data_IF_006170906486
#
_entry.id   IF_006170906486
#
_cell.length_a   1.000
_cell.length_b   1.000
_cell.length_c   1.000
_cell.angle_alpha   90.00
_cell.angle_beta   90.00
_cell.angle_gamma   90.00
#
_symmetry.space_group_name_H-M   'P 1'
#
loop_
_entity.id
_entity.type
_entity.pdbx_description
1 polymer ?
#
# COMPACT_ATOMS: atom_id res chain seq x y z
N UNK A 1 13.69 1.52 -24.66
CA UNK A 1 12.21 1.14 -24.52
C UNK A 1 12.25 -0.34 -24.79
N UNK A 2 12.61 -1.02 -25.25
CA UNK A 2 12.82 -2.44 -25.17
C UNK A 2 13.23 -3.18 -23.96
N UNK A 3 14.47 -2.74 -23.49
CA UNK A 3 15.08 -2.54 -22.45
C UNK A 3 14.42 -2.61 -20.84
N UNK A 4 13.47 -1.43 -20.91
CA UNK A 4 12.58 -1.07 -19.81
C UNK A 4 11.35 -1.68 -19.40
N UNK A 5 10.51 -1.72 -20.67
CA UNK A 5 9.64 -3.02 -20.78
C UNK A 5 10.39 -4.55 -20.13
N UNK A 6 11.29 -4.90 -20.31
CA UNK A 6 11.86 -6.33 -19.52
C UNK A 6 12.13 -6.10 -18.64
N UNK A 7 12.65 -4.99 -17.82
CA UNK A 7 12.45 -5.08 -16.14
C UNK A 7 11.45 -4.70 -15.73
N UNK A 8 10.39 -3.63 -16.73
CA UNK A 8 9.16 -3.82 -15.82
C UNK A 8 8.43 -5.24 -15.49
N UNK A 9 8.63 -6.40 -17.19
CA UNK A 9 7.97 -7.56 -16.76
C UNK A 9 8.81 -8.15 -15.84
N UNK A 10 9.37 -8.31 -15.99
CA UNK A 10 10.23 -8.76 -14.91
C UNK A 10 9.97 -8.37 -12.63
N UNK A 11 9.40 -7.07 -12.76
CA UNK A 11 9.09 -6.93 -11.46
C UNK A 11 7.44 -7.59 -11.50
N UNK A 12 6.77 -7.14 -12.77
CA UNK A 12 5.68 -8.15 -12.77
C UNK A 12 5.13 -9.18 -12.09
N UNK A 13 6.27 -10.64 -13.30
CA UNK A 13 6.36 -11.35 -13.19
C UNK A 13 6.88 -12.30 -11.93
N UNK A 14 7.78 -11.64 -11.23
CA UNK A 14 8.27 -11.41 -9.84
C UNK A 14 7.35 -11.82 -9.02
N UNK A 15 6.63 -10.60 -9.11
CA UNK A 15 5.47 -10.10 -8.02
C UNK A 15 4.33 -11.22 -7.76
N UNK A 16 3.58 -11.47 -8.97
CA UNK A 16 2.79 -12.15 -9.30
C UNK A 16 3.56 -13.94 -8.35
N UNK A 17 4.69 -14.15 -8.82
CA UNK A 17 4.96 -15.43 -7.90
C UNK A 17 4.99 -15.41 -7.06
N UNK A 18 5.98 -14.32 -6.15
CA UNK A 18 6.20 -14.04 -4.69
C UNK A 18 5.04 -14.06 -3.46
N UNK A 19 3.89 -13.28 -4.15
CA UNK A 19 2.33 -13.19 -4.06
C UNK A 19 1.52 -14.89 -4.06
N UNK A 20 2.28 -15.52 -4.95
CA UNK A 20 1.35 -16.55 -5.25
C UNK A 20 2.13 -17.95 -3.72
N UNK A 21 3.35 -17.89 -4.10
CA UNK A 21 4.32 -19.13 -3.68
C UNK A 21 6.08 -18.81 -2.12
N UNK A 22 5.11 -17.36 -1.97
CA UNK A 22 6.71 -16.73 -1.29
C UNK A 22 7.84 -16.36 -1.88
N UNK A 23 8.63 -15.75 -1.19
CA UNK A 23 9.64 -14.95 -1.64
C UNK A 23 10.45 -16.53 -2.13
N UNK A 24 10.90 -17.60 -0.93
CA UNK A 24 11.93 -18.16 -0.92
C UNK A 24 11.65 -19.43 -1.48
N UNK A 25 10.32 -19.86 -2.14
CA UNK A 25 9.82 -21.19 -2.75
C UNK A 25 10.46 -20.26 -4.39
N UNK A 26 10.70 -19.22 -4.74
CA UNK A 26 10.24 -18.87 -6.31
C UNK A 26 12.13 -18.66 -6.48
N UNK A 27 12.50 -18.94 -7.14
CA UNK A 27 14.26 -19.34 -7.52
C UNK A 27 13.82 -18.12 -8.94
N UNK A 28 15.49 -17.41 -9.13
CA UNK A 28 15.20 -16.81 -10.36
C UNK A 28 15.42 -16.97 -11.43
N UNK A 29 15.04 -18.72 -12.01
CA UNK A 29 15.03 -19.42 -13.47
C UNK A 29 14.04 -19.49 -13.52
N UNK A 30 12.94 -19.80 -12.09
CA UNK A 30 11.29 -19.67 -12.88
C UNK A 30 10.64 -18.43 -12.93
N UNK A 31 11.65 -17.52 -12.33
CA UNK A 31 11.23 -15.45 -13.15
C UNK A 31 11.71 -15.72 -14.13
N UNK A 32 12.88 -16.19 -14.68
CA UNK A 32 13.37 -15.70 -16.34
C UNK A 32 12.42 -16.70 -17.39
N UNK A 33 12.33 -17.97 -16.63
CA UNK A 33 11.05 -18.80 -17.70
C UNK A 33 9.92 -18.13 -17.73
N UNK A 34 9.21 -17.71 -16.79
CA UNK A 34 8.09 -17.19 -16.61
C UNK A 34 7.88 -15.80 -18.03
N UNK A 35 9.28 -14.99 -17.44
CA UNK A 35 9.51 -13.69 -18.22
C UNK A 35 9.54 -13.97 -19.74
N UNK A 36 9.91 -15.32 -20.30
CA UNK A 36 10.73 -15.86 -21.29
C UNK A 36 11.76 -15.41 -22.00
N UNK A 37 12.61 -15.41 -20.84
CA UNK A 37 13.73 -14.82 -20.76
C UNK A 37 15.43 -15.89 -20.23
N UNK A 38 16.41 -16.09 -21.14
CA UNK A 38 17.57 -16.58 -20.38
C UNK A 38 18.34 -16.44 -19.07
N UNK A 39 18.44 -16.92 -17.45
CA UNK A 39 18.91 -16.59 -16.48
C UNK A 39 20.11 -15.40 -16.80
N UNK A 40 20.84 -15.80 -17.67
CA UNK A 40 22.02 -14.68 -17.75
C UNK A 40 21.28 -13.35 -18.06
N UNK A 41 20.48 -13.45 -18.79
CA UNK A 41 19.47 -12.02 -18.95
C UNK A 41 19.03 -11.22 -18.16
N UNK A 42 18.55 -11.86 -17.37
CA UNK A 42 17.66 -11.56 -16.04
C UNK A 42 18.87 -10.49 -15.28
N UNK A 43 19.83 -11.32 -14.97
CA UNK A 43 20.86 -10.91 -13.98
C UNK A 43 21.52 -9.54 -14.66
N UNK A 44 21.95 -9.60 -16.47
CA UNK A 44 22.10 -8.45 -17.03
C UNK A 44 20.94 -6.54 -16.12
N UNK A 45 19.79 -7.48 -16.20
CA UNK A 45 18.37 -6.28 -15.43
C UNK A 45 18.79 -6.14 -14.07
N UNK A 46 19.03 -7.31 -13.16
CA UNK A 46 18.88 -7.25 -11.58
C UNK A 46 20.02 -8.03 -11.62
N UNK A 47 20.89 -7.91 -10.53
CA UNK A 47 22.11 -8.50 -9.71
C UNK A 47 21.50 -10.04 -9.15
N UNK A 48 20.78 -9.62 -7.83
CA UNK A 48 20.26 -10.78 -7.56
C UNK A 48 18.83 -10.58 -7.32
N UNK A 49 18.16 -12.16 -6.59
CA UNK A 49 17.19 -12.00 -6.43
C UNK A 49 15.97 -10.64 -5.10
N UNK A 50 17.27 -10.08 -4.30
CA UNK A 50 17.12 -9.63 -3.86
C UNK A 50 16.62 -7.82 -4.30
N UNK A 51 17.83 -7.42 -5.32
CA UNK A 51 17.05 -6.48 -5.95
C UNK A 51 15.93 -6.56 -6.50
N UNK A 52 15.36 -7.51 -7.35
CA UNK A 52 14.24 -7.99 -7.99
C UNK A 52 12.81 -7.45 -6.72
N UNK A 53 13.42 -8.13 -5.51
CA UNK A 53 12.12 -7.65 -4.42
C UNK A 53 12.43 -6.25 -4.01
N UNK A 54 13.36 -5.94 -3.98
CA UNK A 54 13.44 -4.31 -3.51
C UNK A 54 13.11 -3.47 -4.46
N UNK A 55 13.25 -3.83 -6.17
CA UNK A 55 13.06 -2.92 -6.95
C UNK A 55 10.96 -3.29 -7.11
N UNK A 56 10.53 -4.32 -6.83
CA UNK A 56 9.07 -4.33 -6.57
C UNK A 56 8.39 -3.13 -5.37
N UNK A 57 9.06 -3.53 -4.46
CA UNK A 57 8.81 -2.35 -3.06
C UNK A 57 9.12 -1.33 -3.72
N UNK A 58 9.93 -0.87 -3.92
CA UNK A 58 10.34 0.76 -4.59
C UNK A 58 9.65 1.21 -5.89
N UNK A 59 8.87 0.70 -6.61
CA UNK A 59 8.07 0.72 -7.61
C UNK A 59 6.74 0.72 -7.17
N UNK A 60 5.72 -0.17 -6.13
CA UNK A 60 5.11 -0.12 -5.89
C UNK A 60 4.73 1.17 -4.97
N UNK A 61 5.45 1.49 -4.42
CA UNK A 61 6.06 2.53 -3.47
C UNK A 61 5.32 3.82 -4.18
N UNK A 62 6.13 4.52 -5.25
CA UNK A 62 5.84 5.11 -6.44
C UNK A 62 4.42 5.51 -7.28
N UNK A 63 3.61 3.90 -7.16
CA UNK A 63 2.55 3.60 -8.04
C UNK A 63 1.03 4.22 -6.84
N UNK A 64 1.59 3.68 -5.92
CA UNK A 64 0.79 4.21 -4.84
C UNK A 64 0.93 5.32 -4.63
N UNK A 65 1.69 6.04 -4.38
CA UNK A 65 2.03 7.70 -4.30
C UNK A 65 1.53 8.77 -5.50
N UNK A 66 1.60 7.85 -6.67
CA UNK A 66 1.01 8.44 -8.31
C UNK A 66 -0.41 8.38 -8.53
N UNK A 67 -0.74 7.35 -7.87
CA UNK A 67 -2.33 6.99 -8.31
C UNK A 67 -3.22 7.95 -6.66
N UNK A 68 -2.51 7.61 -5.72
CA UNK A 68 -3.25 8.44 -4.78
C UNK A 68 -3.66 9.54 -5.13
N UNK A 69 -2.38 10.12 -5.53
CA UNK A 69 -2.31 12.15 -6.13
C UNK A 69 -3.06 12.11 -6.71
N UNK A 70 -3.77 11.24 -7.92
CA UNK A 70 -4.66 11.83 -8.56
C UNK A 70 -5.97 11.69 -8.06
N UNK A 71 -6.05 11.92 -6.90
CA UNK A 71 -7.39 11.64 -6.20
C UNK A 71 -7.16 12.93 -4.56
N UNK A 72 -5.89 13.86 -4.73
CA UNK A 72 -5.59 15.06 -4.25
C UNK A 72 -5.19 13.71 -2.87
N UNK A 73 -5.05 13.12 -2.54
CA UNK A 73 -4.40 12.21 -1.13
C UNK A 73 -2.88 12.10 -1.51
N UNK A 74 -2.17 12.40 -0.58
CA UNK A 74 -0.72 12.84 -0.76
C UNK A 74 -0.19 12.00 0.55
N UNK A 75 -0.45 10.69 0.77
CA UNK A 75 0.18 9.72 1.78
C UNK A 75 1.29 10.15 2.55
N UNK A 76 2.69 10.62 1.37
CA UNK A 76 3.74 11.19 2.38
C UNK A 76 4.11 12.18 2.53
N UNK A 77 2.95 13.45 1.83
CA UNK A 77 2.86 14.69 2.48
C UNK A 77 1.81 15.07 3.13
N UNK A 78 1.34 14.86 4.22
CA UNK A 78 0.16 15.54 5.20
C UNK A 78 0.00 16.89 4.84
N UNK A 79 0.89 17.78 4.71
CA UNK A 79 0.75 19.12 4.86
C UNK A 79 0.59 20.16 3.52
N UNK A 80 0.21 19.02 2.49
CA UNK A 80 -0.32 19.10 1.02
C UNK A 80 -2.06 18.86 1.35
N UNK A 81 -2.43 17.66 1.73
CA UNK A 81 -3.72 17.51 2.08
C UNK A 81 -4.58 18.40 2.90
N UNK A 82 -4.01 19.40 3.91
CA UNK A 82 -4.75 20.19 4.98
C UNK A 82 -5.49 20.93 4.41
N UNK A 83 -5.41 21.79 3.55
CA UNK A 83 -6.18 22.42 3.05
C UNK A 83 -7.51 21.83 2.55
N UNK A 84 -7.33 21.12 2.06
CA UNK A 84 -8.63 20.31 1.40
C UNK A 84 -9.55 19.92 2.58
N UNK A 85 -8.56 19.19 3.60
CA UNK A 85 -9.65 18.46 4.50
C UNK A 85 -9.86 19.69 5.30
N UNK A 86 -9.54 20.80 5.69
CA UNK A 86 -9.99 21.66 6.48
C UNK A 86 -11.45 22.41 5.99
N UNK A 87 -12.10 22.15 4.83
CA UNK A 87 -12.97 22.31 3.65
C UNK A 87 -14.06 21.47 3.77
N UNK A 88 -13.16 20.63 3.29
CA UNK A 88 -14.18 19.00 2.45
C UNK A 88 -15.41 18.28 3.53
N UNK A 89 -16.58 18.19 2.71
CA UNK A 89 -17.51 17.51 3.52
C UNK A 89 -17.67 16.16 3.67
N UNK A 90 -18.40 15.89 4.59
CA UNK A 90 -18.30 14.47 5.21
C UNK A 90 -18.60 13.16 3.96
N UNK A 91 -19.33 13.68 3.13
CA UNK A 91 -19.61 13.00 2.12
C UNK A 91 -18.86 12.54 0.73
N UNK A 92 -18.14 13.72 0.56
CA UNK A 92 -16.68 14.00 -0.47
C UNK A 92 -15.49 13.30 0.20
N UNK A 93 -15.64 13.53 2.06
CA UNK A 93 -14.21 12.63 2.40
C UNK A 93 -14.35 11.42 2.69
N UNK A 94 -15.57 10.68 2.84
CA UNK A 94 -16.22 9.41 2.47
C UNK A 94 -15.50 8.64 0.90
N UNK A 95 -16.10 9.53 0.28
CA UNK A 95 -15.87 9.42 -1.23
C UNK A 95 -14.33 8.90 -1.37
N UNK A 96 -13.46 10.05 -0.79
CA UNK A 96 -11.83 9.85 -0.65
C UNK A 96 -11.35 8.79 -0.35
N UNK A 97 -12.03 8.44 0.67
CA UNK A 97 -11.80 6.95 1.44
C UNK A 97 -12.14 5.76 1.23
N UNK A 98 -13.35 5.78 0.24
CA UNK A 98 -13.75 4.66 -0.15
C UNK A 98 -12.86 4.64 -1.42
N UNK A 99 -12.81 5.74 -2.11
CA UNK A 99 -11.89 5.41 -3.69
C UNK A 99 -10.33 4.89 -2.87
N UNK A 100 -10.27 5.41 -1.73
CA UNK A 100 -8.54 4.49 -1.42
C UNK A 100 -8.79 2.99 -0.92
N UNK A 101 -9.73 2.48 -0.50
CA UNK A 101 -10.26 0.88 -0.24
C UNK A 101 -10.28 0.40 -1.17
N UNK A 102 -11.36 1.11 -1.97
CA UNK A 102 -11.83 0.36 -3.40
C UNK A 102 -10.59 0.25 -4.34
N UNK A 103 -8.97 1.08 -4.49
CA UNK A 103 -8.03 0.96 -5.39
C UNK A 103 -7.21 -0.07 -4.24
N UNK A 104 -7.21 0.30 -3.06
CA UNK A 104 -6.16 -1.48 -2.25
C UNK A 104 -6.74 -2.49 -2.20
N UNK A 105 -8.02 -2.99 -2.90
CA UNK A 105 -8.78 -3.82 -2.91
C UNK A 105 -8.42 -4.63 -4.40
N UNK A 106 -8.40 -3.85 -5.66
CA UNK A 106 -9.11 -3.67 -6.66
C UNK A 106 -7.66 -3.50 -7.81
N UNK A 107 -6.94 -2.79 -7.42
CA UNK A 107 -5.40 -2.36 -7.71
C UNK A 107 -4.48 -4.04 -7.84
N UNK A 108 -4.13 -4.89 -8.81
CA UNK A 108 -3.94 -5.92 -8.66
C UNK A 108 -2.53 -5.83 -8.07
N UNK A 109 -1.29 -5.16 -8.27
CA UNK A 109 -0.54 -5.08 -8.15
C UNK A 109 -0.53 -4.26 -6.16
N UNK A 110 -1.23 -3.47 -6.17
CA UNK A 110 -1.30 -3.35 -5.03
C UNK A 110 -1.44 -4.68 -3.74
N UNK A 111 -2.77 -5.50 -4.32
CA UNK A 111 -3.40 -6.47 -3.51
C UNK A 111 -2.00 -7.88 -3.48
N UNK A 112 -1.40 -7.64 -4.81
CA UNK A 112 -0.13 -8.87 -4.51
C UNK A 112 0.83 -8.65 -3.48
N UNK A 113 1.09 -6.93 -3.81
CA UNK A 113 2.35 -7.15 -2.98
C UNK A 113 1.76 -6.99 -1.12
N UNK A 114 0.95 -6.09 -1.14
CA UNK A 114 -0.08 -6.25 -0.17
C UNK A 114 0.23 -8.29 0.60
N UNK A 115 -0.46 -9.01 -0.12
CA UNK A 115 -0.37 -10.39 0.39
C UNK A 115 1.31 -11.11 0.13
N UNK A 116 2.26 -10.34 -0.65
CA UNK A 116 3.12 -11.03 -0.48
C UNK A 116 3.90 -10.88 0.88
N UNK A 117 3.89 -9.08 1.25
CA UNK A 117 4.21 -8.51 2.55
C UNK A 117 3.70 -9.29 3.29
N UNK A 118 2.76 -10.00 3.45
CA UNK A 118 1.76 -10.10 4.56
C UNK A 118 2.19 -11.59 4.55
N UNK A 119 2.80 -12.58 3.96
CA UNK A 119 3.43 -14.13 3.87
C UNK A 119 4.86 -13.51 4.62
N UNK A 120 5.65 -12.69 4.28
CA UNK A 120 7.00 -12.57 4.56
C UNK A 120 7.08 -11.40 5.44
N UNK A 121 6.38 -11.02 6.02
CA UNK A 121 6.44 -10.48 7.02
C UNK A 121 7.59 -11.50 8.65
N UNK A 122 7.03 -12.14 8.49
CA UNK A 122 7.57 -12.98 9.49
C UNK A 122 9.04 -13.89 9.59
N UNK A 123 9.58 -13.23 8.52
CA UNK A 123 10.89 -14.26 7.53
C UNK A 123 11.95 -13.85 8.15
N UNK A 124 11.97 -12.36 8.71
CA UNK A 124 13.62 -11.63 8.62
C UNK A 124 12.89 -10.36 9.26
N UNK A 125 13.97 -9.83 10.81
CA UNK A 125 13.24 -8.75 11.10
C UNK A 125 13.42 -7.43 10.55
N UNK A 126 14.35 -7.15 9.15
CA UNK A 126 14.16 -6.20 8.20
C UNK A 126 12.86 -6.22 7.54
N UNK A 127 12.11 -7.29 7.02
CA UNK A 127 10.91 -7.67 6.73
C UNK A 127 9.82 -7.32 7.33
N UNK A 128 9.96 -7.48 8.58
CA UNK A 128 9.29 -7.51 9.60
C UNK A 128 9.10 -5.58 10.08
N UNK A 129 10.18 -5.06 9.73
CA UNK A 129 10.53 -3.70 9.65
C UNK A 129 9.92 -2.70 8.76
N UNK A 130 10.48 -3.38 7.32
CA UNK A 130 9.40 -2.63 6.51
C UNK A 130 8.10 -2.92 6.33
N UNK A 131 7.31 -4.19 6.79
CA UNK A 131 6.09 -4.41 6.43
C UNK A 131 5.57 -3.54 7.28
N UNK A 132 5.89 -2.95 8.72
CA UNK A 132 5.57 -2.48 9.88
C UNK A 132 5.37 -0.63 9.22
N UNK A 133 6.75 -0.51 8.80
CA UNK A 133 6.32 1.02 8.81
C UNK A 133 5.28 1.08 7.56
N UNK A 134 5.56 0.26 6.44
CA UNK A 134 4.62 0.62 5.48
C UNK A 134 3.32 0.60 5.83
N UNK A 135 2.75 -0.21 6.54
CA UNK A 135 1.31 -0.87 6.57
C UNK A 135 0.32 -0.44 7.89
N UNK A 136 1.35 0.58 8.67
CA UNK A 136 1.06 0.69 10.00
C UNK A 136 2.21 1.85 10.22
N UNK A 137 3.20 2.09 10.67
CA UNK A 137 3.47 3.33 10.88
C UNK A 137 3.30 4.33 10.00
N UNK A 138 3.67 4.79 8.46
CA UNK A 138 3.12 6.07 7.89
C UNK A 138 2.02 6.13 8.12
N UNK A 139 1.05 5.14 7.80
CA UNK A 139 -0.56 5.74 8.07
C UNK A 139 -0.21 6.17 9.00
N UNK A 140 -0.43 6.03 10.11
CA UNK A 140 -0.31 6.81 11.74
C UNK A 140 0.18 8.05 11.79
N UNK A 141 1.47 7.86 11.15
CA UNK A 141 2.01 9.07 11.18
C UNK A 141 1.80 10.72 10.40
N UNK A 142 1.33 10.03 8.85
CA UNK A 142 0.52 10.75 7.86
C UNK A 142 -1.10 11.24 8.63
N UNK A 143 -1.52 10.19 9.13
CA UNK A 143 -2.60 11.25 9.92
C UNK A 143 -2.55 11.76 11.28
N UNK A 144 -1.24 11.52 12.07
CA UNK A 144 -1.28 12.72 13.21
C UNK A 144 -1.37 13.85 13.06
N UNK A 145 -0.32 13.50 11.86
CA UNK A 145 -0.03 15.14 11.21
C UNK A 145 -0.94 16.18 10.58
N UNK A 146 -2.14 15.16 9.95
CA UNK A 146 -3.18 15.86 9.77
C UNK A 146 -4.35 16.56 10.96
N UNK A 147 -4.64 15.70 12.09
CA UNK A 147 -5.14 16.14 13.19
C UNK A 147 -4.62 16.97 13.77
N UNK A 148 -2.90 16.76 14.16
CA UNK A 148 -2.00 17.97 14.47
C UNK A 148 -2.54 19.28 13.84
N UNK A 149 -2.31 19.39 12.51
CA UNK A 149 -3.10 21.01 12.13
C UNK A 149 -4.25 21.38 12.27
N UNK A 150 -5.43 20.08 12.11
CA UNK A 150 -6.92 20.73 11.99
C UNK A 150 -6.87 21.12 13.60
N UNK A 151 -6.46 20.47 14.50
CA UNK A 151 -6.43 20.73 16.05
C UNK A 151 -5.81 21.74 16.33
N UNK A 152 -5.17 22.73 15.50
CA UNK A 152 -3.95 23.94 15.40
C UNK A 152 -5.18 24.75 15.17
N UNK A 153 -5.75 24.51 13.91
CA UNK A 153 -6.74 24.98 13.27
C UNK A 153 -8.34 25.67 13.78
N UNK A 154 -8.11 24.40 15.28
CA UNK A 154 -9.72 24.95 15.30
C UNK A 154 -10.88 24.10 15.14
N UNK A 155 -10.64 23.13 13.81
CA UNK A 155 -11.41 22.61 12.97
C UNK A 155 -11.97 21.53 13.93
N UNK A 156 -11.11 20.73 14.45
CA UNK A 156 -11.64 19.58 15.54
C UNK A 156 -10.89 19.80 16.59
N UNK A 157 -11.83 19.40 17.85
CA UNK A 157 -11.26 19.15 19.46
C UNK A 157 -10.58 17.58 19.52
N UNK A 158 -9.85 17.97 20.22
CA UNK A 158 -8.89 16.59 20.52
C UNK A 158 -7.33 16.54 21.28
N UNK A 159 -7.13 15.69 22.18
CA UNK A 159 -5.96 15.44 22.89
C UNK A 159 -4.47 14.89 22.07
N UNK A 160 -4.22 13.62 22.16
CA UNK A 160 -3.16 13.02 21.57
C UNK A 160 -3.63 12.70 20.35
N UNK A 161 -2.63 13.39 19.14
CA UNK A 161 -2.89 13.44 17.69
C UNK A 161 -2.42 11.66 17.40
N UNK A 162 -1.23 10.96 17.71
CA UNK A 162 -1.26 9.62 17.72
C UNK A 162 -2.59 8.52 17.99
N UNK A 163 -2.75 8.56 19.30
CA UNK A 163 -3.76 8.00 19.55
C UNK A 163 -5.31 8.15 18.44
N UNK A 164 -5.38 9.74 18.14
CA UNK A 164 -6.39 9.57 17.24
C UNK A 164 -6.34 8.64 16.02
N UNK A 165 -4.84 8.99 15.23
CA UNK A 165 -4.81 8.60 13.76
C UNK A 165 -4.36 7.02 14.14
N UNK A 166 -4.29 6.56 15.48
CA UNK A 166 -4.40 4.89 15.46
C UNK A 166 -5.63 3.99 15.47
N UNK A 167 -6.86 5.62 15.83
CA UNK A 167 -8.14 5.03 15.92
C UNK A 167 -8.92 5.19 14.64
N UNK A 168 -8.51 6.19 14.07
CA UNK A 168 -9.07 6.22 12.49
C UNK A 168 -8.36 5.32 11.51
N UNK A 169 -6.95 4.96 11.73
CA UNK A 169 -6.22 4.06 10.82
C UNK A 169 -6.62 2.15 10.81
N UNK A 170 -6.79 1.87 12.13
CA UNK A 170 -6.83 0.54 12.33
C UNK A 170 -8.14 0.04 12.16
N UNK A 171 -9.21 0.33 12.05
CA UNK A 171 -10.49 -0.26 11.31
C UNK A 171 -10.24 -0.07 9.43
N UNK A 172 -9.69 0.94 9.40
CA UNK A 172 -9.58 0.58 7.66
C UNK A 172 -8.38 -0.29 6.71
N UNK A 173 -7.97 -0.44 7.77
CA UNK A 173 -6.60 -1.43 7.65
C UNK A 173 -7.18 -3.46 7.97
N UNK A 174 -7.95 -2.82 9.36
CA UNK A 174 -8.72 -4.41 9.88
C UNK A 174 -9.75 -4.70 8.18
N UNK A 175 -10.24 -4.06 7.38
CA UNK A 175 -11.35 -4.05 6.79
C UNK A 175 -10.79 -4.48 5.05
N UNK A 176 -9.81 -4.18 5.34
CA UNK A 176 -9.18 -4.31 4.27
C UNK A 176 -8.20 -5.67 4.36
N UNK A 177 -7.96 -5.91 5.72
CA UNK A 177 -7.46 -7.54 5.70
C UNK A 177 -8.59 -8.29 6.08
N UNK A 178 -9.81 -8.01 6.25
CA UNK A 178 -10.94 -8.99 5.84
C UNK A 178 -11.35 -9.17 4.66
N UNK A 179 -11.64 -8.02 3.55
CA UNK A 179 -11.74 -8.32 2.42
C UNK A 179 -10.50 -9.25 1.63
N UNK A 180 -9.31 -9.18 2.11
CA UNK A 180 -8.33 -9.89 1.65
C UNK A 180 -8.66 -11.61 1.55
N UNK A 181 -9.09 -11.77 3.09
CA UNK A 181 -9.02 -13.13 3.02
C UNK A 181 -10.55 -13.40 2.83
N UNK A 182 -11.66 -12.58 2.59
CA UNK A 182 -12.81 -12.57 2.37
C UNK A 182 -13.40 -11.70 1.20
N UNK A 183 -13.38 -12.19 0.32
CA UNK A 183 -13.83 -10.99 -0.68
C UNK A 183 -15.41 -10.85 -1.10
N UNK A 184 -16.11 -11.82 -0.24
CA UNK A 184 -17.66 -12.01 -0.25
C UNK A 184 -17.99 -10.13 0.56
N UNK A 185 -17.07 -10.72 1.45
CA UNK A 185 -17.75 -9.42 2.72
C UNK A 185 -17.51 -7.87 2.01
N UNK A 186 -16.99 -7.85 0.92
CA UNK A 186 -16.59 -6.20 0.90
C UNK A 186 -17.71 -5.65 0.71
N UNK A 187 -19.06 -5.92 0.29
CA UNK A 187 -20.09 -4.69 1.07
C UNK A 187 -20.20 -4.50 2.27
N UNK A 188 -20.16 -5.82 3.12
CA UNK A 188 -20.10 -5.65 4.59
C UNK A 188 -19.24 -4.59 5.08
N UNK A 189 -18.07 -4.87 4.89
CA UNK A 189 -16.93 -3.14 4.96
C UNK A 189 -16.79 -2.11 4.45
N UNK A 190 -17.57 -1.86 3.21
CA UNK A 190 -18.19 -0.97 2.99
C UNK A 190 -18.73 0.32 3.75
N UNK A 191 -19.73 -0.77 4.14
CA UNK A 191 -20.76 -0.05 5.06
C UNK A 191 -20.56 -0.19 6.32
N UNK A 192 -19.45 -0.80 7.16
CA UNK A 192 -18.81 -0.15 8.54
C UNK A 192 -17.26 0.95 8.24
N UNK A 193 -16.74 0.53 6.60
CA UNK A 193 -16.34 1.93 6.30
C UNK A 193 -16.66 3.24 6.31
N UNK A 194 -18.32 3.14 6.18
CA UNK A 194 -18.90 4.62 5.92
C UNK A 194 -19.59 4.77 7.22
N UNK A 195 -19.69 4.08 8.12
CA UNK A 195 -19.69 4.06 9.78
C UNK A 195 -19.41 5.04 10.67
N UNK A 196 -17.87 4.44 10.02
CA UNK A 196 -16.54 4.75 10.60
C UNK A 196 -16.00 6.37 10.12
N UNK A 197 -16.14 6.77 9.43
CA UNK A 197 -15.52 7.89 8.76
C UNK A 197 -16.55 9.11 9.00
N UNK A 198 -17.77 8.72 8.86
CA UNK A 198 -19.19 9.86 9.28
C UNK A 198 -18.93 9.63 10.96
#
# INVERSE_FOLDING_TARGET
MKRENTKQKIIETALTLFSERGYDAVSVGEIAEAVGIKVPSLYNHYPSKEAIFDAIVETTALQYEKDTGRIDIHVQRAAADVPMLMTIGEEELFEKVRQIFDYSLHNDNIRKFRKMMTIEQFRSLSLGELYTRRFSERLVDYHAEIFRSLIAAGVIYGGDTNALALMYVAPVITLIGVCDRQPERETECLEKLKSHVS
#
